data_IF_573793032116
#
_entry.id   IF_573793032116
#
_cell.length_a   1.000
_cell.length_b   1.000
_cell.length_c   1.000
_cell.angle_alpha   90.00
_cell.angle_beta   90.00
_cell.angle_gamma   90.00
#
_symmetry.space_group_name_H-M   'P 1'
#
loop_
_entity.id
_entity.type
_entity.pdbx_description
1 polymer ?
#
# COMPACT_ATOMS: atom_id res chain seq x y z
N UNK A 1 19.07 23.86 -7.56
CA UNK A 1 18.23 24.58 -6.35
C UNK A 1 18.78 25.75 -6.12
N UNK A 2 18.38 26.94 -6.01
CA UNK A 2 18.53 28.58 -5.80
C UNK A 2 17.50 29.48 -5.16
N UNK A 3 18.23 30.19 -4.36
CA UNK A 3 17.14 31.03 -3.42
C UNK A 3 17.74 32.80 -3.43
N UNK A 4 16.58 33.86 -4.28
CA UNK A 4 17.29 34.70 -4.62
C UNK A 4 17.24 35.60 -3.71
N UNK A 5 17.13 36.86 -3.54
CA UNK A 5 17.67 37.87 -2.20
C UNK A 5 16.25 37.84 -1.70
N UNK A 6 15.36 37.72 -2.39
CA UNK A 6 13.75 38.15 -1.57
C UNK A 6 13.36 36.95 -0.78
N UNK A 7 14.04 35.56 -0.93
CA UNK A 7 14.15 34.52 -0.11
C UNK A 7 13.54 33.34 -1.00
N UNK A 8 13.05 33.64 -2.53
CA UNK A 8 12.12 32.90 -3.34
C UNK A 8 12.87 31.78 -3.44
N UNK A 9 12.52 30.16 -3.55
CA UNK A 9 13.21 28.99 -3.64
C UNK A 9 12.92 28.97 -4.99
N UNK A 10 13.79 28.48 -6.12
CA UNK A 10 13.60 27.99 -7.46
C UNK A 10 14.01 26.67 -7.75
N UNK A 11 13.64 25.73 -8.50
CA UNK A 11 13.75 24.59 -8.86
C UNK A 11 13.98 24.45 -10.16
N UNK A 12 15.01 24.54 -11.17
CA UNK A 12 15.33 24.56 -12.46
C UNK A 12 16.50 24.01 -12.54
N UNK A 13 16.63 23.06 -14.10
CA UNK A 13 17.65 22.54 -14.89
C UNK A 13 18.22 23.60 -15.96
N UNK A 14 18.41 24.87 -15.43
CA UNK A 14 18.93 25.90 -15.79
C UNK A 14 20.12 25.68 -15.22
N UNK A 15 21.46 26.18 -15.39
CA UNK A 15 22.83 26.67 -14.30
C UNK A 15 22.50 27.82 -13.98
N UNK A 16 22.58 28.21 -12.80
CA UNK A 16 22.32 29.82 -11.98
C UNK A 16 23.58 29.83 -11.22
N UNK A 17 24.00 30.89 -11.54
CA UNK A 17 25.02 31.34 -10.54
C UNK A 17 24.54 31.24 -8.85
N UNK A 18 25.55 30.53 -8.13
CA UNK A 18 24.92 29.62 -6.56
C UNK A 18 24.12 28.75 -6.49
N UNK A 19 23.47 28.19 -8.14
CA UNK A 19 22.70 27.23 -7.91
C UNK A 19 23.70 26.21 -7.25
N UNK A 20 23.07 25.21 -6.21
CA UNK A 20 23.26 24.11 -6.17
C UNK A 20 22.79 22.83 -6.59
N UNK A 21 23.05 21.49 -6.62
CA UNK A 21 22.73 20.37 -7.20
C UNK A 21 21.71 19.76 -6.06
N UNK A 22 20.40 19.53 -6.39
CA UNK A 22 19.17 19.59 -5.09
C UNK A 22 19.56 17.67 -4.86
N UNK A 23 20.08 17.10 -4.11
CA UNK A 23 20.24 15.90 -4.23
C UNK A 23 18.85 15.22 -3.14
N UNK A 24 17.94 14.68 -3.64
CA UNK A 24 16.73 14.16 -2.87
C UNK A 24 18.08 12.82 -1.96
N UNK A 25 18.01 12.74 -0.46
CA UNK A 25 18.34 11.96 0.11
C UNK A 25 17.58 11.36 1.37
N UNK A 26 15.88 11.90 0.86
CA UNK A 26 14.96 11.26 1.66
C UNK A 26 14.69 10.25 0.95
N UNK A 27 14.96 9.19 2.02
CA UNK A 27 14.45 7.69 1.99
C UNK A 27 12.77 7.59 2.27
N UNK A 28 12.42 7.68 1.20
CA UNK A 28 10.54 7.30 1.58
C UNK A 28 10.27 5.97 2.22
N UNK A 29 10.45 6.08 3.52
CA UNK A 29 9.90 4.98 4.36
C UNK A 29 8.81 4.36 4.42
N UNK A 30 7.63 4.23 3.78
CA UNK A 30 6.41 4.14 3.90
C UNK A 30 6.37 2.59 4.95
N UNK A 31 5.60 2.97 5.60
CA UNK A 31 5.83 2.25 7.05
C UNK A 31 4.18 1.79 6.71
N UNK A 32 3.42 0.62 5.82
CA UNK A 32 2.47 0.30 5.92
C UNK A 32 2.15 -0.63 6.60
N UNK A 33 3.07 -1.36 7.32
CA UNK A 33 2.34 -2.28 8.36
C UNK A 33 2.28 -1.63 9.64
N UNK A 34 2.32 -0.57 9.54
CA UNK A 34 1.96 0.21 11.06
C UNK A 34 0.34 0.60 10.53
N UNK A 35 -0.14 0.13 9.27
CA UNK A 35 -1.43 1.12 8.88
C UNK A 35 -2.54 -0.30 8.33
N UNK A 36 -1.83 -1.28 7.93
CA UNK A 36 -2.92 -2.70 7.77
C UNK A 36 -2.30 -3.97 9.08
N UNK A 37 -3.32 -4.14 9.96
CA UNK A 37 -2.84 -4.64 11.54
C UNK A 37 -3.98 -6.04 11.47
N UNK A 38 -3.80 -6.87 12.12
CA UNK A 38 -4.84 -8.46 12.54
C UNK A 38 -4.73 -7.42 13.69
N UNK A 39 -6.00 -7.74 14.36
CA UNK A 39 -6.67 -7.61 15.78
C UNK A 39 -7.25 -8.80 16.32
N UNK A 40 -6.90 -9.33 17.45
CA UNK A 40 -7.59 -10.42 17.99
C UNK A 40 -8.73 -9.82 18.86
N UNK A 41 -9.92 -10.15 18.96
CA UNK A 41 -10.76 -9.65 20.00
C UNK A 41 -11.27 -11.18 20.67
N UNK A 42 -11.68 -11.59 21.82
CA UNK A 42 -11.41 -12.63 22.55
C UNK A 42 -12.87 -12.21 23.23
N UNK A 43 -13.56 -13.72 23.07
CA UNK A 43 -14.82 -13.70 23.86
C UNK A 43 -15.14 -15.02 24.72
N UNK A 44 -16.17 -15.05 25.18
CA UNK A 44 -16.07 -16.26 26.04
C UNK A 44 -16.23 -17.90 25.37
N UNK A 45 -16.57 -17.59 23.46
CA UNK A 45 -16.57 -18.77 22.65
C UNK A 45 -15.77 -18.95 22.30
N UNK A 46 -14.44 -18.49 22.85
CA UNK A 46 -13.23 -18.29 21.85
C UNK A 46 -12.71 -16.81 21.04
N UNK A 47 -12.58 -16.78 20.20
CA UNK A 47 -12.06 -15.47 19.81
C UNK A 47 -11.82 -15.31 18.20
N UNK A 48 -11.61 -13.93 17.72
CA UNK A 48 -12.44 -13.25 16.66
C UNK A 48 -10.97 -12.37 16.03
N UNK A 49 -10.72 -13.04 14.73
CA UNK A 49 -9.68 -12.30 14.05
C UNK A 49 -10.24 -11.55 12.92
N UNK A 50 -9.40 -9.77 13.07
CA UNK A 50 -10.59 -8.83 12.55
C UNK A 50 -9.33 -8.58 11.54
N UNK A 51 -9.14 -7.83 10.15
CA UNK A 51 -8.17 -6.99 9.98
C UNK A 51 -8.52 -5.72 9.63
N UNK A 52 -8.09 -5.17 10.01
CA UNK A 52 -8.09 -3.30 9.28
C UNK A 52 -7.48 -2.93 8.69
N UNK A 53 -7.46 -1.89 7.64
CA UNK A 53 -7.06 -1.34 6.58
C UNK A 53 -7.09 0.22 7.02
N UNK A 54 -6.17 1.07 7.80
CA UNK A 54 -6.32 2.15 7.67
C UNK A 54 -5.42 3.46 6.79
N UNK A 55 -5.09 2.96 5.29
CA UNK A 55 -4.87 3.53 4.20
C UNK A 55 -6.46 4.19 3.85
N UNK A 56 -5.82 4.41 2.97
CA UNK A 56 -6.36 5.56 1.75
C UNK A 56 -6.33 4.51 0.61
N UNK A 57 -5.93 3.43 0.47
CA UNK A 57 -6.42 2.92 -0.63
C UNK A 57 -6.55 1.53 -0.46
N UNK A 58 -7.51 0.77 -1.32
CA UNK A 58 -7.82 -0.66 -1.03
C UNK A 58 -6.15 -1.65 -1.09
N UNK A 59 -6.28 -2.56 -0.27
CA UNK A 59 -5.12 -3.69 0.12
C UNK A 59 -5.67 -4.91 -0.21
N UNK A 60 -4.50 -6.29 -0.95
CA UNK A 60 -4.74 -7.06 -1.13
C UNK A 60 -4.49 -7.66 0.39
N UNK A 61 -4.86 -8.71 1.00
CA UNK A 61 -4.39 -9.00 2.27
C UNK A 61 -4.71 -10.96 2.19
N UNK A 62 -3.70 -11.83 2.69
CA UNK A 62 -3.66 -12.71 2.70
C UNK A 62 -3.68 -13.28 4.42
N UNK A 63 -4.70 -14.12 5.19
CA UNK A 63 -4.02 -14.30 6.62
C UNK A 63 -4.70 -16.04 6.55
N UNK A 64 -3.30 -16.43 6.65
CA UNK A 64 -2.63 -18.04 7.09
C UNK A 64 -2.99 -18.27 8.95
N UNK A 65 -3.03 -18.85 9.18
CA UNK A 65 -3.18 -19.87 10.10
C UNK A 65 -1.63 -20.95 10.10
N UNK A 66 -1.20 -21.16 10.89
CA UNK A 66 0.06 -21.96 11.33
C UNK A 66 -0.06 -22.52 12.61
N UNK A 67 1.11 -23.95 12.62
CA UNK A 67 0.60 -24.44 14.27
C UNK A 67 -0.66 -24.43 14.72
N UNK A 68 -2.15 -24.94 13.69
CA UNK A 68 -3.40 -24.76 14.57
C UNK A 68 -3.32 -26.05 15.49
N UNK A 69 -3.52 -25.55 17.07
CA UNK A 69 -3.72 -27.06 17.67
C UNK A 69 -5.07 -26.90 18.44
N UNK A 70 -6.08 -27.43 18.87
CA UNK A 70 -7.03 -27.53 19.15
C UNK A 70 -8.35 -26.31 19.19
N UNK A 71 -8.20 -25.91 17.42
CA UNK A 71 -9.09 -25.17 17.03
C UNK A 71 -9.70 -25.38 15.98
N UNK A 72 -11.99 -25.06 16.58
CA UNK A 72 -12.09 -25.18 15.50
C UNK A 72 -12.81 -23.62 15.03
N UNK A 73 -12.73 -23.74 13.35
CA UNK A 73 -12.83 -22.34 12.89
C UNK A 73 -11.95 -22.18 11.58
N UNK A 74 -10.67 -22.59 12.26
CA UNK A 74 -9.25 -22.46 11.44
C UNK A 74 -9.65 -22.97 10.01
N UNK A 75 -8.88 -21.87 8.53
CA UNK A 75 -8.97 -22.38 7.65
C UNK A 75 -8.05 -23.21 7.13
N UNK A 76 -8.26 -24.24 6.42
CA UNK A 76 -7.09 -25.43 6.04
C UNK A 76 -6.66 -24.44 4.80
N UNK A 77 -7.00 -23.57 4.26
CA UNK A 77 -5.96 -22.71 3.07
C UNK A 77 -6.14 -21.39 3.38
N UNK A 78 -4.97 -20.31 3.03
CA UNK A 78 -5.18 -19.15 3.35
C UNK A 78 -6.31 -18.00 3.05
N UNK A 79 -6.57 -17.39 3.55
CA UNK A 79 -7.80 -16.61 3.31
C UNK A 79 -7.84 -15.66 2.64
N UNK A 80 -8.14 -15.28 0.82
CA UNK A 80 -7.44 -14.15 0.64
C UNK A 80 -8.94 -12.94 0.54
N UNK A 81 -8.57 -11.48 0.87
CA UNK A 81 -9.90 -10.56 0.29
C UNK A 81 -8.93 -9.31 0.58
N UNK A 82 -9.89 -8.49 -0.41
CA UNK A 82 -9.77 -6.79 -0.84
C UNK A 82 -10.10 -6.35 -0.07
N UNK A 83 -9.44 -5.45 1.11
CA UNK A 83 -9.95 -4.74 1.93
C UNK A 83 -10.25 -3.07 1.44
N UNK A 84 -11.43 -2.23 1.57
CA UNK A 84 -11.34 -0.98 0.74
C UNK A 84 -10.85 -0.46 1.61
N UNK A 85 -10.32 1.03 1.48
CA UNK A 85 -9.97 2.36 2.27
C UNK A 85 -10.87 2.26 3.75
N UNK A 86 -9.85 2.37 4.46
CA UNK A 86 -10.53 2.90 5.97
C UNK A 86 -11.17 2.05 6.41
N UNK A 87 -11.38 0.71 6.16
CA UNK A 87 -12.33 -0.28 6.62
C UNK A 87 -11.77 -1.30 7.19
N UNK A 88 -12.52 -2.36 8.20
CA UNK A 88 -12.08 -3.23 8.86
C UNK A 88 -12.76 -4.54 8.27
N UNK A 89 -12.91 -5.61 8.34
CA UNK A 89 -13.50 -7.19 8.16
C UNK A 89 -13.05 -8.43 9.69
N UNK A 90 -14.08 -8.91 9.64
CA UNK A 90 -13.89 -10.47 10.24
C UNK A 90 -13.48 -11.40 9.50
N UNK A 91 -12.57 -12.08 9.38
CA UNK A 91 -11.93 -13.14 8.71
C UNK A 91 -12.39 -14.20 9.56
N UNK A 92 -12.30 -14.70 10.45
CA UNK A 92 -12.00 -15.87 10.70
C UNK A 92 -12.52 -15.69 12.35
N UNK A 93 -13.33 -16.36 13.01
CA UNK A 93 -13.95 -16.91 14.26
C UNK A 93 -13.15 -17.87 14.19
N UNK A 94 -12.80 -18.23 15.96
CA UNK A 94 -11.79 -19.19 16.28
C UNK A 94 -12.53 -20.33 18.02
N UNK A 95 -12.87 -21.08 18.27
CA UNK A 95 -13.03 -21.67 18.96
C UNK A 95 -12.28 -23.03 19.53
N UNK A 96 -12.57 -23.19 21.03
CA UNK A 96 -11.54 -24.51 21.01
C UNK A 96 -12.55 -25.89 20.80
N UNK A 97 -11.96 -27.04 20.05
CA UNK A 97 -12.52 -28.01 19.92
C UNK A 97 -12.85 -28.80 20.92
N UNK A 98 -11.47 -28.87 22.45
CA UNK A 98 -11.51 -29.13 23.91
C UNK A 98 -11.65 -28.23 24.61
N UNK A 99 -12.38 -27.84 25.04
CA UNK A 99 -13.30 -27.25 26.17
C UNK A 99 -12.52 -26.67 27.74
N UNK A 100 -11.62 -27.68 27.48
CA UNK A 100 -10.95 -27.98 28.81
C UNK A 100 -9.24 -27.24 28.51
N UNK A 101 -8.81 -27.06 27.06
CA UNK A 101 -7.68 -27.23 26.60
C UNK A 101 -7.75 -25.57 26.24
N UNK A 102 -6.29 -25.04 26.34
CA UNK A 102 -6.31 -23.49 25.11
C UNK A 102 -5.94 -24.17 24.21
N UNK A 103 -6.58 -22.72 23.08
CA UNK A 103 -6.16 -23.00 21.71
C UNK A 103 -4.91 -22.81 21.24
N UNK A 104 -3.67 -23.48 20.03
CA UNK A 104 -2.85 -22.59 19.64
C UNK A 104 -2.57 -22.52 18.35
N UNK A 105 -2.31 -21.18 17.78
CA UNK A 105 -1.92 -21.29 16.18
C UNK A 105 -0.74 -20.03 16.26
N UNK A 106 -0.20 -19.70 15.20
CA UNK A 106 0.43 -18.82 14.57
C UNK A 106 -0.27 -18.14 13.69
N UNK A 107 -0.65 -16.87 13.49
CA UNK A 107 -1.02 -15.80 12.53
C UNK A 107 -0.31 -15.43 11.95
N UNK A 108 -0.21 -15.49 10.72
CA UNK A 108 0.63 -14.52 9.18
C UNK A 108 -0.27 -14.02 8.33
N UNK A 109 -0.01 -12.68 8.28
CA UNK A 109 -0.66 -11.53 7.83
C UNK A 109 0.10 -11.33 6.34
N UNK A 110 -0.12 -11.29 5.04
CA UNK A 110 0.54 -10.54 4.22
C UNK A 110 -0.58 -9.44 3.74
N UNK A 111 0.19 -8.44 3.16
CA UNK A 111 -0.62 -7.56 2.00
C UNK A 111 0.50 -7.07 1.35
N UNK A 112 -0.91 -6.35 0.55
CA UNK A 112 -0.05 -5.83 -0.72
C UNK A 112 -1.32 -4.26 -0.95
N UNK A 113 -0.89 -3.35 -1.49
CA UNK A 113 -1.44 -2.06 -1.89
C UNK A 113 -1.99 -2.45 -3.44
N UNK A 114 -3.42 -1.88 -3.65
CA UNK A 114 -4.54 -2.42 -4.41
C UNK A 114 -5.31 -3.52 -4.74
N UNK A 115 -5.98 -4.15 -5.47
CA UNK A 115 -6.66 -4.89 -6.02
C UNK A 115 -5.89 -5.75 -6.95
N UNK A 116 -5.58 -6.91 -7.04
CA UNK A 116 -4.61 -7.43 -7.80
C UNK A 116 -5.53 -8.07 -8.83
N UNK A 117 -7.11 -7.99 -9.17
CA UNK A 117 -7.94 -8.42 -9.90
C UNK A 117 -7.87 -7.49 -10.70
N UNK A 118 -7.51 -6.13 -10.54
CA UNK A 118 -7.90 -5.24 -11.65
C UNK A 118 -7.13 -5.47 -12.95
N UNK A 119 -7.53 -5.62 -14.31
CA UNK A 119 -7.16 -5.62 -15.27
C UNK A 119 -6.51 -3.79 -15.84
N UNK A 120 -5.49 -4.14 -16.27
CA UNK A 120 -5.28 -2.46 -17.24
C UNK A 120 -6.14 -2.25 -17.80
N UNK A 121 -6.86 -1.18 -18.33
CA UNK A 121 -7.63 -0.66 -19.00
C UNK A 121 -7.01 -0.17 -20.02
N UNK A 122 -7.39 -0.10 -21.39
CA UNK A 122 -6.61 0.54 -22.37
C UNK A 122 -6.90 1.59 -22.83
N UNK A 123 -6.43 2.62 -21.73
CA UNK A 123 -6.40 3.96 -21.62
C UNK A 123 -5.85 4.95 -23.04
N UNK A 124 -6.28 5.63 -24.06
CA UNK A 124 -5.76 5.70 -24.88
C UNK A 124 -5.52 7.31 -24.18
N UNK A 125 -4.38 7.41 -23.26
CA UNK A 125 -4.02 8.96 -22.77
C UNK A 125 -3.62 9.78 -24.11
N UNK A 126 -4.10 11.23 -23.91
CA UNK A 126 -3.71 11.84 -25.27
C UNK A 126 -2.50 12.40 -24.83
N UNK A 127 -1.85 12.64 -26.28
CA UNK A 127 -0.40 13.08 -25.99
C UNK A 127 -0.61 14.90 -25.50
N UNK A 128 0.00 14.83 -24.20
CA UNK A 128 0.11 16.20 -23.62
C UNK A 128 -0.15 17.07 -24.42
N UNK A 129 0.29 17.13 -25.76
CA UNK A 129 0.09 18.11 -27.01
C UNK A 129 -1.53 18.15 -27.94
N UNK A 130 -2.09 19.36 -27.76
CA UNK A 130 -2.99 19.28 -28.71
C UNK A 130 -2.71 20.02 -29.81
N UNK A 131 -3.23 19.85 -30.94
CA UNK A 131 -2.60 20.68 -32.29
C UNK A 131 -1.98 19.98 -33.23
N UNK A 132 -1.10 20.26 -34.25
CA UNK A 132 -0.03 20.04 -34.85
C UNK A 132 0.37 20.89 -36.29
N UNK A 133 1.39 21.54 -36.86
CA UNK A 133 2.22 19.73 -36.69
C UNK A 133 3.26 20.59 -35.58
N UNK A 134 3.83 19.17 -34.74
CA UNK A 134 4.63 19.27 -33.70
C UNK A 134 6.56 19.18 -34.62
N UNK A 135 7.40 19.76 -33.84
CA UNK A 135 9.01 19.42 -34.41
C UNK A 135 9.27 19.46 -33.45
N UNK A 136 10.05 17.78 -33.15
CA UNK A 136 11.25 17.42 -32.44
C UNK A 136 12.50 18.49 -32.47
N UNK A 137 12.82 18.88 -31.43
CA UNK A 137 14.13 20.08 -31.63
C UNK A 137 14.96 19.95 -30.39
N UNK A 138 16.30 19.99 -30.08
CA UNK A 138 17.28 19.72 -29.46
C UNK A 138 16.85 20.53 -27.85
N UNK A 139 16.17 21.73 -28.39
CA UNK A 139 16.17 22.65 -27.28
C UNK A 139 14.86 23.69 -27.79
N UNK A 140 14.96 24.89 -27.31
CA UNK A 140 14.11 26.37 -28.04
C UNK A 140 14.96 26.76 -28.83
N UNK A 141 14.82 26.89 -30.42
CA UNK A 141 15.47 27.26 -31.30
C UNK A 141 16.26 26.55 -31.86
N UNK A 142 16.48 24.91 -31.34
CA UNK A 142 17.11 24.36 -31.96
C UNK A 142 17.23 23.77 -33.57
N UNK A 143 17.96 23.51 -34.41
CA UNK A 143 17.60 23.07 -35.73
C UNK A 143 17.30 21.05 -35.36
N UNK A 144 16.53 20.88 -36.08
CA UNK A 144 15.80 19.71 -35.78
C UNK A 144 16.91 18.44 -36.12
#
# INVERSE_FOLDING_TARGET
KYTDANGVVTYSDQAAAGAQVFVFRDRMVEKLDTQVRLETRKHAAGETLLVRNDLFAPVDIELKLENVDNVVGAPAKPIRWVLPPRSQIRLATLAPRDASKPIRYTPKLRHALGDPRLLPKPYKYPLPWRGGPFRLTQGANGQY
#
